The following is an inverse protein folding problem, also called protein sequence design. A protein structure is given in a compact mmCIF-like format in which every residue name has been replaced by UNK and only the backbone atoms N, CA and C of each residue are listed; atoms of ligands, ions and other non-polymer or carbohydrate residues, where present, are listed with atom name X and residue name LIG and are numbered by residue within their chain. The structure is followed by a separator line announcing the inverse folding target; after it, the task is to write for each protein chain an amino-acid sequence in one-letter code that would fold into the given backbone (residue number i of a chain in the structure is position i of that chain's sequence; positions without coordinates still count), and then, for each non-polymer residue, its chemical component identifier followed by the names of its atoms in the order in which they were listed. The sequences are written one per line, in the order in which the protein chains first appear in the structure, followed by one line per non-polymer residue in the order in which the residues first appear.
data_IF_052489580647
#
_entry.id   IF_052489580647
#
_cell.length_a   1.000
_cell.length_b   1.000
_cell.length_c   1.000
_cell.angle_alpha   90.00
_cell.angle_beta   90.00
_cell.angle_gamma   90.00
#
_symmetry.space_group_name_H-M   'P 1'
#
loop_
_entity.id
_entity.type
_entity.pdbx_description
1 polymer ?
#
# COMPACT_ATOMS: atom_id res chain seq x y z
N UNK A 1 18.45 2.13 -24.86
CA UNK A 1 17.49 1.03 -25.73
C UNK A 1 17.11 0.19 -24.48
N UNK A 2 15.78 0.48 -24.50
CA UNK A 2 14.89 -0.34 -23.72
C UNK A 2 14.95 -1.87 -23.52
N UNK A 3 15.13 -2.57 -22.91
CA UNK A 3 15.59 -4.37 -22.85
C UNK A 3 14.26 -4.67 -22.90
N UNK A 4 13.95 -5.40 -24.15
CA UNK A 4 12.63 -5.89 -25.06
C UNK A 4 12.03 -6.77 -24.21
N UNK A 5 12.60 -7.50 -23.79
CA UNK A 5 12.69 -9.00 -22.66
C UNK A 5 11.74 -8.52 -21.52
N UNK A 6 12.40 -7.22 -20.89
CA UNK A 6 11.66 -6.38 -19.78
C UNK A 6 10.26 -6.25 -20.13
N UNK A 7 10.27 -5.05 -21.42
CA UNK A 7 8.99 -4.63 -21.88
C UNK A 7 7.94 -5.89 -22.32
N UNK A 8 8.08 -6.85 -22.61
CA UNK A 8 7.42 -8.03 -22.92
C UNK A 8 7.59 -8.55 -21.39
N UNK A 9 7.85 -8.77 -20.56
CA UNK A 9 7.83 -9.56 -18.92
C UNK A 9 6.76 -8.51 -18.18
N UNK A 10 7.12 -7.14 -18.30
CA UNK A 10 6.08 -6.20 -17.65
C UNK A 10 4.60 -6.44 -18.34
N UNK A 11 4.41 -6.77 -19.81
CA UNK A 11 3.20 -7.14 -20.47
C UNK A 11 2.54 -8.08 -19.68
N UNK A 12 3.60 -9.08 -19.65
CA UNK A 12 3.46 -10.70 -19.26
C UNK A 12 3.08 -10.53 -17.71
N UNK A 13 3.59 -9.83 -17.20
CA UNK A 13 3.06 -9.71 -15.54
C UNK A 13 1.41 -8.99 -15.72
N UNK A 14 0.89 -8.72 -16.71
CA UNK A 14 -0.90 -8.43 -16.54
C UNK A 14 -0.70 -10.26 -16.05
N UNK A 15 -1.02 -10.52 -15.08
CA UNK A 15 -1.27 -11.23 -14.29
C UNK A 15 -3.57 -10.93 -14.53
N UNK A 16 -3.69 -11.43 -15.21
CA UNK A 16 -5.56 -11.79 -15.38
C UNK A 16 -6.18 -11.49 -14.51
N UNK A 17 -7.60 -10.99 -14.22
CA UNK A 17 -8.62 -10.85 -13.76
C UNK A 17 -8.32 -11.20 -12.34
N UNK A 18 -8.20 -13.14 -12.84
CA UNK A 18 -8.20 -13.97 -11.91
C UNK A 18 -6.91 -14.14 -10.56
N UNK A 19 -5.84 -13.12 -10.50
CA UNK A 19 -5.10 -13.13 -9.38
C UNK A 19 -5.59 -13.27 -8.02
N UNK A 20 -5.82 -14.40 -7.50
CA UNK A 20 -6.38 -14.61 -6.27
C UNK A 20 -5.04 -14.74 -5.09
N UNK A 21 -5.29 -13.45 -4.18
CA UNK A 21 -3.79 -13.33 -3.44
C UNK A 21 -3.53 -14.61 -2.62
N UNK A 22 -2.47 -15.45 -2.23
CA UNK A 22 -1.80 -16.51 -1.77
C UNK A 22 -2.48 -16.78 -0.46
N UNK A 23 -3.38 -17.51 -0.43
CA UNK A 23 -3.91 -17.93 1.20
C UNK A 23 -3.04 -18.49 2.00
N UNK A 24 -2.97 -17.84 3.44
CA UNK A 24 -1.91 -18.39 4.30
C UNK A 24 -2.78 -19.16 5.34
N UNK A 25 -1.67 -19.88 6.17
CA UNK A 25 -2.26 -20.72 7.20
C UNK A 25 -2.58 -19.46 8.30
N UNK A 26 -4.07 -19.83 9.45
CA UNK A 26 -4.38 -18.66 10.31
C UNK A 26 -3.21 -18.81 11.47
N UNK A 27 -3.10 -17.10 12.11
CA UNK A 27 -1.90 -16.96 12.96
C UNK A 27 -2.51 -17.25 14.14
N UNK A 28 -4.08 -18.06 13.96
CA UNK A 28 -5.02 -17.82 15.57
C UNK A 28 -5.27 -16.49 16.32
N UNK A 29 -4.80 -15.36 15.70
CA UNK A 29 -5.23 -14.49 16.08
C UNK A 29 -7.06 -14.50 16.24
N UNK A 30 -7.75 -13.27 17.12
CA UNK A 30 -9.02 -13.38 17.04
C UNK A 30 -9.55 -11.83 16.34
N UNK A 31 -9.56 -12.21 15.24
CA UNK A 31 -10.23 -11.20 14.53
C UNK A 31 -11.04 -10.42 14.82
N UNK A 32 -11.82 -9.19 14.96
CA UNK A 32 -12.25 -7.92 14.84
C UNK A 32 -13.50 -7.86 14.25
N UNK A 33 -14.54 -7.22 13.93
CA UNK A 33 -16.00 -6.87 13.23
C UNK A 33 -15.82 -5.46 12.84
N UNK A 34 -16.26 -4.70 12.16
CA UNK A 34 -16.86 -3.58 11.48
C UNK A 34 -17.26 -2.76 12.59
N UNK A 35 -16.69 -1.14 12.67
CA UNK A 35 -17.29 -0.14 13.41
C UNK A 35 -18.79 0.17 12.89
N UNK A 36 -20.13 0.58 13.76
CA UNK A 36 -21.02 0.81 13.45
C UNK A 36 -21.06 1.81 12.43
N UNK A 37 -21.83 2.00 11.12
CA UNK A 37 -21.76 2.99 10.64
C UNK A 37 -20.38 3.03 9.49
N UNK A 38 -19.58 1.72 9.73
CA UNK A 38 -18.22 1.95 8.84
C UNK A 38 -18.38 2.30 7.46
N UNK A 39 -17.94 2.38 6.52
CA UNK A 39 -18.19 3.30 5.09
C UNK A 39 -16.78 2.94 4.52
N UNK A 40 -16.65 2.18 3.15
CA UNK A 40 -15.93 2.02 2.37
C UNK A 40 -15.08 3.44 2.09
N UNK A 41 -14.13 3.70 2.18
CA UNK A 41 -13.05 5.38 1.41
C UNK A 41 -13.21 4.90 0.38
N UNK A 42 -13.08 4.23 -0.56
CA UNK A 42 -13.28 4.35 -2.08
C UNK A 42 -14.39 4.03 -2.76
N UNK A 43 -15.82 2.84 -2.74
CA UNK A 43 -16.41 2.89 -3.22
C UNK A 43 -17.85 3.51 -2.32
N UNK A 44 -17.60 3.70 -1.13
CA UNK A 44 -18.77 4.52 -0.39
C UNK A 44 -19.89 3.60 -0.20
N UNK A 45 -19.66 2.59 -0.15
CA UNK A 45 -20.84 1.30 0.05
C UNK A 45 -20.31 1.19 1.62
N UNK A 46 -21.58 0.29 2.40
CA UNK A 46 -21.19 0.14 3.90
C UNK A 46 -20.35 -1.29 3.77
N UNK A 47 -19.70 -0.89 5.32
CA UNK A 47 -18.83 -2.27 5.57
C UNK A 47 -19.59 -2.87 6.61
N UNK A 48 -20.23 -3.89 6.10
CA UNK A 48 -21.13 -4.67 7.29
C UNK A 48 -20.39 -5.99 7.70
N UNK A 49 -20.96 -6.58 8.81
CA UNK A 49 -20.71 -8.10 8.87
C UNK A 49 -22.10 -9.19 7.99
N UNK A 50 -23.36 -8.43 7.89
CA UNK A 50 -23.99 -9.33 6.76
C UNK A 50 -23.48 -9.49 5.27
N UNK A 51 -22.90 -8.04 5.05
CA UNK A 51 -22.45 -8.02 3.59
C UNK A 51 -20.95 -8.85 3.20
N UNK A 52 -20.29 -9.44 4.52
CA UNK A 52 -19.04 -9.97 4.81
C UNK A 52 -18.23 -9.30 3.95
N UNK A 53 -17.77 -8.20 3.90
CA UNK A 53 -17.31 -7.46 3.15
C UNK A 53 -15.85 -6.54 3.92
N UNK A 54 -15.74 -6.75 5.22
CA UNK A 54 -14.56 -6.44 6.11
C UNK A 54 -13.55 -7.28 6.01
N UNK A 55 -12.65 -5.90 6.25
CA UNK A 55 -11.60 -6.63 5.80
C UNK A 55 -10.23 -5.91 7.18
N UNK A 56 -9.24 -6.84 7.81
CA UNK A 56 -7.98 -6.89 8.86
C UNK A 56 -7.08 -6.69 7.77
N UNK A 57 -5.65 -5.79 8.25
CA UNK A 57 -4.93 -5.93 7.64
C UNK A 57 -3.13 -6.60 9.08
N UNK A 58 -2.80 -6.84 8.68
CA UNK A 58 -1.35 -6.87 9.51
C UNK A 58 0.20 -6.10 9.23
N UNK A 59 0.41 -5.67 10.06
CA UNK A 59 1.35 -4.67 9.48
C UNK A 59 3.04 -5.53 10.18
N UNK A 60 4.21 -4.90 10.15
CA UNK A 60 5.71 -5.31 9.97
C UNK A 60 6.23 -4.64 10.29
N UNK A 61 7.26 -4.69 11.50
CA UNK A 61 7.57 -5.23 12.13
C UNK A 61 6.79 -5.55 13.70
N UNK A 62 5.49 -4.73 13.93
CA UNK A 62 4.82 -4.97 14.88
C UNK A 62 3.63 -6.18 14.95
N UNK A 63 3.37 -7.16 13.82
CA UNK A 63 2.82 -7.78 13.77
C UNK A 63 1.44 -7.60 14.37
N UNK A 64 1.29 -6.37 14.38
CA UNK A 64 -0.53 -5.98 14.91
C UNK A 64 -1.63 -6.24 13.96
N UNK A 65 -2.60 -6.49 13.84
CA UNK A 65 -4.09 -6.25 13.61
C UNK A 65 -4.66 -5.06 13.71
N UNK A 66 -5.37 -4.63 12.37
CA UNK A 66 -5.57 -3.21 11.89
C UNK A 66 -6.85 -3.21 11.72
N UNK A 67 -7.97 -2.41 11.42
CA UNK A 67 -9.41 -2.76 10.66
C UNK A 67 -8.95 -1.95 9.37
N UNK A 68 -9.24 -2.31 8.10
CA UNK A 68 -9.19 -1.34 6.76
C UNK A 68 -10.50 -0.76 6.71
N UNK A 69 -9.87 0.37 6.28
CA UNK A 69 -11.16 1.47 6.01
C UNK A 69 -11.92 1.05 4.41
N UNK A 70 -11.40 0.02 4.05
CA UNK A 70 -11.51 -0.62 2.19
C UNK A 70 -12.76 -1.87 2.31
N UNK A 71 -13.68 -2.07 1.58
CA UNK A 71 -14.29 -3.38 1.62
C UNK A 71 -13.65 -4.51 0.85
N UNK A 72 -13.55 -5.36 1.17
CA UNK A 72 -13.15 -6.87 0.86
C UNK A 72 -12.68 -6.84 -1.44
N UNK A 73 -13.66 -6.26 -2.06
CA UNK A 73 -13.66 -6.02 -3.05
C UNK A 73 -12.60 -4.53 -3.18
N UNK A 74 -12.54 -3.98 -3.20
CA UNK A 74 -11.34 -2.45 -3.52
C UNK A 74 -10.15 -3.35 -2.59
N UNK A 75 -10.27 -3.65 -1.70
CA UNK A 75 -8.70 -4.41 -1.46
C UNK A 75 -7.93 -5.39 -1.83
N UNK A 76 -8.89 -5.92 -3.01
CA UNK A 76 -8.30 -7.70 -3.78
C UNK A 76 -8.51 -6.62 -4.97
N UNK A 77 -8.99 -5.81 -5.48
CA UNK A 77 -8.64 -4.78 -6.71
C UNK A 77 -7.53 -3.73 -6.66
N UNK A 78 -6.76 -3.78 -5.67
CA UNK A 78 -5.70 -3.11 -5.08
C UNK A 78 -4.34 -4.13 -5.36
N UNK A 79 -4.65 -5.24 -4.53
CA UNK A 79 -3.88 -6.20 -5.02
C UNK A 79 -3.30 -6.60 -6.38
N UNK A 80 -4.52 -6.75 -7.53
CA UNK A 80 -4.31 -6.46 -8.67
C UNK A 80 -3.48 -5.44 -9.65
N UNK A 81 -4.49 -4.57 -9.25
CA UNK A 81 -3.76 -3.53 -9.99
C UNK A 81 -2.83 -2.31 -9.64
N UNK A 82 -2.32 -2.35 -7.99
CA UNK A 82 -1.44 -1.19 -7.51
C UNK A 82 0.03 -1.30 -8.24
N UNK A 83 0.36 -2.84 -8.21
CA UNK A 83 1.84 -2.83 -9.49
C UNK A 83 1.82 -2.37 -10.48
N UNK A 84 0.79 -2.87 -11.23
CA UNK A 84 0.88 -2.31 -12.32
C UNK A 84 0.18 -0.46 -12.42
N UNK A 85 -0.28 -0.40 -12.19
CA UNK A 85 -0.18 1.71 -12.42
C UNK A 85 0.70 1.85 -11.67
N UNK A 86 1.05 1.96 -10.81
CA UNK A 86 2.25 2.18 -10.19
C UNK A 86 3.65 2.12 -11.74
N UNK A 87 3.80 1.17 -12.37
CA UNK A 87 4.31 0.91 -13.48
C UNK A 87 4.34 1.99 -14.80
N UNK A 88 3.16 1.76 -15.07
CA UNK A 88 1.79 2.84 -16.43
C UNK A 88 2.25 4.24 -15.64
N UNK A 89 1.92 4.40 -14.48
CA UNK A 89 2.28 6.13 -14.22
C UNK A 89 3.69 6.45 -13.97
N UNK A 90 4.46 5.72 -13.78
CA UNK A 90 5.83 5.97 -13.79
C UNK A 90 6.04 6.50 -15.90
N UNK A 91 5.87 5.63 -16.52
CA UNK A 91 5.88 5.57 -17.66
C UNK A 91 4.94 6.55 -18.25
N UNK A 92 4.21 6.95 -17.86
CA UNK A 92 3.18 8.11 -18.23
C UNK A 92 3.54 9.63 -17.69
N UNK A 93 4.61 9.43 -17.15
CA UNK A 93 4.64 10.68 -15.54
C UNK A 93 5.24 11.53 -16.96
N UNK A 94 4.56 12.64 -17.03
CA UNK A 94 4.70 13.66 -17.73
C UNK A 94 5.96 15.34 -17.28
N UNK A 95 5.99 14.91 -16.20
CA UNK A 95 7.21 15.89 -15.44
C UNK A 95 8.12 15.21 -14.85
N UNK A 96 9.13 16.30 -14.74
CA UNK A 96 10.24 15.70 -14.11
C UNK A 96 9.60 15.33 -12.60
N UNK A 97 9.16 16.61 -11.92
CA UNK A 97 8.92 16.49 -10.51
C UNK A 97 8.15 14.83 -10.09
N UNK A 98 7.15 15.03 -10.93
CA UNK A 98 6.40 13.37 -10.70
C UNK A 98 6.65 11.91 -10.83
N UNK A 99 7.72 12.10 -11.66
CA UNK A 99 9.26 10.98 -12.67
C UNK A 99 9.69 11.14 -10.66
N UNK A 100 10.31 11.92 -10.23
CA UNK A 100 11.21 11.79 -9.47
C UNK A 100 10.44 11.40 -7.88
N UNK A 101 9.09 11.42 -7.64
CA UNK A 101 9.08 11.20 -6.26
C UNK A 101 8.26 9.42 -6.45
N UNK A 102 7.60 9.51 -7.83
CA UNK A 102 7.36 7.83 -8.03
C UNK A 102 8.45 6.88 -8.07
N UNK A 103 10.18 7.55 -8.83
CA UNK A 103 10.67 6.54 -9.07
C UNK A 103 11.70 6.66 -7.37
N UNK A 104 11.27 7.31 -6.35
CA UNK A 104 12.03 7.83 -4.74
C UNK A 104 11.02 6.84 -4.07
N UNK A 105 10.01 6.71 -4.68
CA UNK A 105 9.05 5.62 -3.64
C UNK A 105 9.55 4.11 -4.03
N UNK A 106 9.97 4.20 -5.32
CA UNK A 106 10.24 2.71 -6.31
C UNK A 106 9.00 1.95 -6.25
N UNK A 107 9.32 0.70 -6.64
CA UNK A 107 8.14 -0.45 -7.44
C UNK A 107 7.90 -0.76 -5.88
N UNK A 108 6.64 -0.79 -5.62
CA UNK A 108 5.53 -1.28 -4.56
C UNK A 108 6.18 -2.61 -4.11
N UNK A 109 6.29 -3.41 -3.21
CA UNK A 109 5.87 -5.39 -2.97
C UNK A 109 4.75 -5.66 -2.35
N UNK A 110 4.48 -4.71 -1.35
CA UNK A 110 3.13 -5.47 -0.58
C UNK A 110 1.87 -3.65 -0.98
N UNK A 111 0.80 -4.20 -0.55
CA UNK A 111 -0.95 -3.54 -1.00
C UNK A 111 -0.35 -2.07 0.20
N UNK A 112 -0.51 -0.98 0.04
CA UNK A 112 -0.31 0.28 1.07
C UNK A 112 -1.48 0.85 0.25
N UNK A 113 -2.23 2.29 1.45
CA UNK A 113 -2.85 2.70 0.80
C UNK A 113 -2.56 4.05 2.53
N UNK A 114 -2.31 5.36 2.17
CA UNK A 114 -2.45 5.92 3.75
C UNK A 114 -3.18 6.03 4.64
N UNK A 115 -4.60 6.49 3.57
CA UNK A 115 -5.62 6.85 4.30
C UNK A 115 -6.75 5.44 5.10
N UNK A 116 -6.80 4.34 4.10
CA UNK A 116 -7.60 2.98 4.20
C UNK A 116 -6.49 1.79 5.00
N UNK A 117 -5.13 1.99 4.91
CA UNK A 117 -4.17 0.91 5.82
C UNK A 117 -3.29 1.77 6.73
N UNK A 118 -3.26 2.84 7.07
CA UNK A 118 -2.20 3.98 7.89
C UNK A 118 -1.26 2.94 8.96
N UNK A 119 -0.30 3.07 8.29
CA UNK A 119 0.71 2.17 9.01
C UNK A 119 1.18 2.94 10.49
N UNK A 120 1.53 2.46 11.21
CA UNK A 120 1.58 2.90 12.65
C UNK A 120 3.11 3.12 12.80
N UNK A 121 3.52 3.67 13.45
CA UNK A 121 5.07 4.34 13.87
C UNK A 121 5.70 2.90 14.29
N UNK A 122 6.85 2.98 12.93
CA UNK A 122 7.91 2.06 13.32
C UNK A 122 7.84 0.87 12.59
N UNK A 123 6.55 0.59 11.75
CA UNK A 123 6.18 -0.17 10.76
C UNK A 123 6.72 0.23 9.58
N UNK A 124 6.64 -0.73 8.55
CA UNK A 124 7.15 -0.47 6.98
C UNK A 124 6.59 -0.88 6.22
N UNK A 125 5.67 -1.81 6.40
CA UNK A 125 4.57 -2.92 5.05
C UNK A 125 3.63 -3.19 6.10
N UNK A 126 2.38 -3.90 5.37
CA UNK A 126 1.34 -4.58 5.43
C UNK A 126 1.92 -6.15 5.45
N UNK A 127 2.44 -6.79 6.13
CA UNK A 127 2.53 -8.38 5.76
C UNK A 127 1.38 -9.18 5.63
N UNK A 128 0.06 -9.01 6.17
CA UNK A 128 -1.34 -10.25 5.54
C UNK A 128 -1.93 -9.51 6.12
N UNK A 129 -3.59 -9.74 5.33
CA UNK A 129 -4.31 -9.50 5.25
C UNK A 129 -5.48 -10.40 5.32
N UNK A 130 -6.87 -9.85 6.15
CA UNK A 130 -7.72 -10.89 6.79
C UNK A 130 -9.05 -10.52 6.13
N UNK A 131 -9.69 -11.77 5.51
CA UNK A 131 -11.13 -11.03 5.01
C UNK A 131 -12.16 -11.82 5.46
N UNK A 132 -13.11 -11.31 6.32
CA UNK A 132 -14.32 -11.26 6.78
C UNK A 132 -15.03 -12.51 6.08
N UNK A 133 -15.53 -12.62 4.61
CA UNK A 133 -16.33 -12.96 3.75
C UNK A 133 -15.77 -14.37 3.52
N UNK A 134 -14.44 -15.06 4.01
CA UNK A 134 -14.13 -16.61 4.02
C UNK A 134 -13.31 -16.65 5.19
N UNK A 135 -13.12 -15.73 6.13
CA UNK A 135 -12.57 -15.99 7.64
C UNK A 135 -10.85 -16.14 6.82
N UNK A 136 -10.54 -15.80 5.99
CA UNK A 136 -9.13 -16.64 5.86
C UNK A 136 -8.21 -15.50 5.22
N UNK A 137 -6.49 -15.93 6.22
CA UNK A 137 -5.57 -14.77 5.72
C UNK A 137 -5.00 -15.18 4.43
N UNK A 138 -3.97 -13.99 3.75
CA UNK A 138 -3.76 -13.95 2.58
C UNK A 138 -2.61 -12.45 2.93
N UNK A 139 -1.23 -13.22 2.34
CA UNK A 139 -0.61 -12.44 1.42
C UNK A 139 -0.70 -11.20 0.83
N UNK A 140 0.02 -10.35 1.82
CA UNK A 140 -0.48 -8.86 1.54
C UNK A 140 0.28 -8.34 0.23
N UNK A 141 1.33 -8.86 -0.65
CA UNK A 141 1.84 -8.58 -1.73
C UNK A 141 1.18 -8.85 -3.10
N UNK A 142 1.63 -7.68 -3.66
CA UNK A 142 0.82 -7.31 -4.83
C UNK A 142 1.10 -8.29 -6.06
N UNK A 143 0.55 -8.29 -6.97
CA UNK A 143 0.04 -8.98 -8.15
C UNK A 143 1.44 -8.68 -9.06
N UNK A 144 2.25 -9.72 -9.34
CA UNK A 144 3.22 -9.33 -10.31
C UNK A 144 4.41 -8.35 -9.62
N UNK A 145 4.24 -7.95 -8.33
CA UNK A 145 5.62 -7.18 -7.65
C UNK A 145 6.79 -8.27 -7.40
N UNK A 146 7.74 -7.72 -7.91
CA UNK A 146 9.24 -8.07 -7.77
C UNK A 146 10.02 -7.76 -6.68
N UNK A 147 10.70 -8.87 -6.32
CA UNK A 147 11.45 -8.83 -5.26
C UNK A 147 13.10 -9.17 -5.75
N UNK A 148 14.15 -8.35 -4.30
CA UNK A 148 15.39 -8.74 -4.54
C UNK A 148 15.72 -8.17 -6.15
N UNK A 149 17.07 -8.88 -6.49
CA UNK A 149 17.81 -8.40 -8.26
C UNK A 149 16.70 -8.20 -9.17
N UNK A 150 15.58 -8.77 -9.36
CA UNK A 150 14.50 -8.08 -10.18
C UNK A 150 13.56 -6.78 -10.35
N UNK A 151 13.57 -6.41 -8.99
CA UNK A 151 13.20 -5.67 -8.54
C UNK A 151 13.99 -3.81 -8.32
N UNK A 152 15.31 -4.47 -8.32
CA UNK A 152 16.25 -3.70 -8.74
C UNK A 152 17.06 -3.45 -10.04
N UNK A 153 16.73 -4.28 -10.59
CA UNK A 153 16.83 -3.97 -12.19
C UNK A 153 15.61 -3.24 -12.31
N UNK A 154 14.24 -3.13 -12.59
CA UNK A 154 13.61 -2.63 -12.87
C UNK A 154 13.45 -1.08 -12.59
N UNK A 155 13.86 -1.24 -11.24
CA UNK A 155 14.11 0.22 -11.00
C UNK A 155 15.36 0.92 -10.99
N UNK A 156 16.46 0.42 -11.81
CA UNK A 156 17.43 1.12 -12.11
C UNK A 156 17.33 1.36 -13.43
N UNK A 157 16.31 0.68 -14.50
CA UNK A 157 15.66 1.43 -15.55
C UNK A 157 15.06 2.21 -15.81
N UNK A 158 13.79 2.03 -14.62
CA UNK A 158 13.10 3.42 -14.37
C UNK A 158 13.87 4.16 -14.12
N UNK A 159 14.70 4.24 -13.49
CA UNK A 159 15.79 5.81 -12.98
C UNK A 159 16.47 6.00 -14.11
N UNK A 160 16.70 4.88 -14.89
CA UNK A 160 17.88 6.04 -16.36
C UNK A 160 16.79 6.92 -17.01
N UNK A 161 15.37 7.02 -17.25
CA UNK A 161 15.03 8.32 -17.60
C UNK A 161 15.05 9.34 -16.84
N UNK A 162 15.80 9.30 -15.70
CA UNK A 162 15.80 10.28 -14.87
C UNK A 162 16.95 11.70 -15.68
N UNK A 163 17.84 12.61 -15.22
CA UNK A 163 18.38 12.91 -15.87
C UNK A 163 19.75 12.66 -14.66
N UNK A 164 21.08 12.36 -15.37
CA UNK A 164 22.24 11.94 -13.98
C UNK A 164 22.21 12.61 -12.65
N UNK A 165 21.95 13.92 -12.70
CA UNK A 165 21.85 14.50 -11.37
C UNK A 165 20.49 14.30 -10.57
N UNK A 166 19.72 14.11 -10.85
CA UNK A 166 18.17 13.96 -10.34
C UNK A 166 18.35 12.22 -10.01
N UNK A 167 18.89 11.45 -10.50
CA UNK A 167 19.01 9.68 -9.95
C UNK A 167 19.09 9.72 -8.20
N UNK A 168 18.18 9.20 -7.76
CA UNK A 168 18.44 8.79 -6.42
C UNK A 168 19.77 8.50 -5.96
N UNK A 169 20.71 8.71 -5.21
CA UNK A 169 21.54 7.52 -4.82
C UNK A 169 21.81 6.93 -3.68
N UNK A 170 20.16 6.62 -3.48
CA UNK A 170 19.94 5.72 -2.29
C UNK A 170 18.94 4.87 -2.60
N UNK A 171 19.30 3.49 -1.99
CA UNK A 171 17.76 2.68 -2.39
C UNK A 171 16.41 3.36 -1.59
N UNK A 172 15.44 3.03 -2.16
CA UNK A 172 14.30 3.24 -1.62
C UNK A 172 14.52 2.78 -0.20
N UNK A 173 14.52 3.73 0.71
CA UNK A 173 14.41 3.38 1.93
C UNK A 173 13.01 3.81 2.25
N UNK A 174 12.26 3.05 3.20
CA UNK A 174 10.99 2.93 3.92
C UNK A 174 11.05 4.81 4.53
N UNK A 175 10.55 5.69 3.98
CA UNK A 175 10.68 6.94 4.15
C UNK A 175 9.71 7.28 5.21
N UNK A 176 10.82 7.38 6.57
CA UNK A 176 10.56 7.79 7.85
C UNK A 176 10.40 9.30 7.50
N UNK A 177 9.27 9.88 7.47
CA UNK A 177 8.86 11.33 7.96
C UNK A 177 8.92 11.82 8.55
N UNK A 178 10.08 12.70 8.88
CA UNK A 178 10.48 14.10 9.41
C UNK A 178 9.30 15.03 10.28
N UNK A 179 9.66 14.76 11.65
CA UNK A 179 9.80 16.44 11.87
C UNK A 179 8.28 17.14 12.42
N UNK A 180 7.98 16.98 13.90
CA UNK A 180 6.82 17.61 14.37
C UNK A 180 6.89 19.07 14.29
N UNK A 181 5.69 19.53 13.41
CA UNK A 181 5.68 20.90 13.62
C UNK A 181 4.96 21.30 15.15
N UNK A 182 5.54 22.19 15.99
CA UNK A 182 4.86 22.53 17.21
C UNK A 182 3.54 23.45 17.01
N UNK A 183 2.41 23.29 17.71
CA UNK A 183 1.37 23.84 17.72
C UNK A 183 1.04 24.72 18.68
N UNK A 184 1.16 25.98 18.39
CA UNK A 184 1.48 26.91 19.68
C UNK A 184 -0.21 26.34 20.91
N UNK A 185 0.44 26.15 22.37
CA UNK A 185 -0.56 26.51 23.41
C UNK A 185 -1.73 27.30 23.43
N UNK A 186 -3.10 26.91 22.79
CA UNK A 186 -4.15 27.68 23.31
C UNK A 186 -4.52 27.50 24.74
N UNK A 187 -4.30 28.63 25.26
CA UNK A 187 -4.50 28.35 27.05
C UNK A 187 -6.06 28.79 27.30
N UNK A 188 -6.41 27.34 28.00
CA UNK A 188 -8.02 27.55 28.37
C UNK A 188 -8.44 29.01 29.04
N UNK A 189 -9.67 29.33 29.44
CA UNK A 189 -10.37 30.20 30.04
C UNK A 189 -10.50 29.78 32.21
N UNK A 190 -10.39 30.90 32.48
CA UNK A 190 -10.52 30.63 33.87
C UNK A 190 -11.83 30.64 34.40
N UNK A 191 -11.77 29.68 35.53
CA UNK A 191 -12.92 29.72 36.13
C UNK A 191 -13.79 31.17 36.93
N UNK A 192 -15.34 31.17 36.99
CA UNK A 192 -16.05 32.32 37.31
C UNK A 192 -15.92 31.78 39.02
N UNK A 193 -15.62 32.89 39.57
CA UNK A 193 -15.99 32.59 40.97
C UNK A 193 -16.85 34.07 41.24
N UNK A 194 -17.98 33.33 41.95
CA UNK A 194 -19.25 34.00 43.14
C UNK A 194 -19.13 35.06 42.40
#
# INVERSE_FOLDING_TARGET
MSDPDLAKAVRDLQVGDAHEPERLDSSGFAHGKPAPGMECLCSMEDITEEDANYVEFRTAPSETWHPCHFSSDVVRSLLRTQFRDYVEAVRKADCAADLKRRIGSGPPIWVADKHAMPLPEGDTHVERLWFAGDGHEYCAKLAGALEGEARQKLWDELAAFLPPEARPTTHPSTRASFTPRRRPQESAPAPAQS
#
